data_IF_530536250054
#
_entry.id   IF_530536250054
#
_cell.length_a   1.000
_cell.length_b   1.000
_cell.length_c   1.000
_cell.angle_alpha   90.00
_cell.angle_beta   90.00
_cell.angle_gamma   90.00
#
_symmetry.space_group_name_H-M   'P 1'
#
loop_
_entity.id
_entity.type
_entity.pdbx_description
1 polymer ?
#
# COMPACT_ATOMS: atom_id res chain seq x y z
N UNK A 1 27.85 9.58 -0.57
CA UNK A 1 28.46 8.62 -0.14
C UNK A 1 27.42 7.55 -0.83
N UNK A 2 27.45 6.68 -1.62
CA UNK A 2 26.55 5.42 -2.11
C UNK A 2 26.29 4.38 -1.39
N UNK A 3 24.97 4.36 -0.72
CA UNK A 3 24.62 3.42 -0.16
C UNK A 3 24.88 1.89 -0.52
N UNK A 4 25.12 1.49 0.32
CA UNK A 4 25.79 0.05 0.32
C UNK A 4 24.24 -0.89 0.52
N UNK A 5 24.13 -1.77 -1.05
CA UNK A 5 23.19 -2.49 -0.54
C UNK A 5 23.84 -3.84 -0.29
N UNK A 6 24.24 -4.02 1.26
CA UNK A 6 24.48 -5.23 1.80
C UNK A 6 23.57 -5.69 2.53
N UNK A 7 23.57 -6.96 3.27
CA UNK A 7 23.15 -7.35 4.40
C UNK A 7 21.48 -7.45 3.77
N UNK A 8 21.03 -9.01 3.41
CA UNK A 8 19.78 -8.27 3.22
C UNK A 8 18.49 -8.32 4.33
N UNK A 9 17.87 -7.88 4.89
CA UNK A 9 16.76 -7.73 5.87
C UNK A 9 15.02 -8.16 5.34
N UNK A 10 14.82 -8.91 6.38
CA UNK A 10 13.39 -8.98 6.14
C UNK A 10 12.70 -9.17 7.24
N UNK A 11 11.51 -8.28 7.61
CA UNK A 11 10.89 -8.91 9.11
C UNK A 11 9.49 -8.79 8.66
N UNK A 12 8.81 -9.90 9.21
CA UNK A 12 7.31 -10.20 9.05
C UNK A 12 6.58 -10.07 10.68
N UNK A 13 5.38 -9.06 10.74
CA UNK A 13 4.96 -8.73 11.76
C UNK A 13 3.68 -8.91 11.27
N UNK A 14 2.59 -9.94 12.49
CA UNK A 14 1.41 -10.42 11.83
C UNK A 14 0.60 -10.23 13.53
N UNK A 15 -0.26 -9.21 14.04
CA UNK A 15 -0.95 -9.21 14.72
C UNK A 15 -2.71 -9.27 14.61
N UNK A 16 -3.62 -9.27 15.45
CA UNK A 16 -4.74 -9.10 15.40
C UNK A 16 -5.12 -7.49 15.18
N UNK A 17 -5.76 -7.50 14.16
CA UNK A 17 -5.98 -5.88 13.98
C UNK A 17 -6.88 -4.95 15.25
N UNK A 18 -7.21 -5.56 15.70
CA UNK A 18 -7.89 -5.49 16.97
C UNK A 18 -6.84 -4.73 18.31
N UNK A 19 -5.76 -5.24 18.27
CA UNK A 19 -4.51 -4.65 19.15
C UNK A 19 -4.87 -6.35 19.50
N UNK A 20 -3.07 -6.16 20.12
CA UNK A 20 -3.15 -7.73 21.44
C UNK A 20 -1.14 -7.99 20.88
N UNK A 21 -0.93 -9.03 21.04
CA UNK A 21 0.44 -9.68 20.77
C UNK A 21 0.28 -10.39 19.46
N UNK A 22 1.58 -9.91 18.89
CA UNK A 22 1.97 -10.16 17.38
C UNK A 22 2.78 -10.99 17.53
N UNK A 23 3.10 -11.57 16.44
CA UNK A 23 4.10 -12.81 15.89
C UNK A 23 5.17 -11.65 14.91
N UNK A 24 6.32 -11.91 15.46
CA UNK A 24 7.31 -11.46 14.47
C UNK A 24 8.36 -12.23 14.49
N UNK A 25 8.85 -12.18 13.17
CA UNK A 25 9.53 -13.19 11.71
C UNK A 25 10.35 -12.81 11.40
N UNK A 26 11.67 -12.69 11.79
CA UNK A 26 13.02 -12.15 11.24
C UNK A 26 13.68 -13.23 11.10
N UNK A 27 14.28 -14.42 11.62
CA UNK A 27 15.11 -15.62 11.77
C UNK A 27 15.10 -16.65 10.45
N UNK A 28 13.56 -16.25 9.84
CA UNK A 28 13.23 -17.64 8.95
C UNK A 28 13.28 -17.11 7.74
N UNK A 29 13.73 -17.64 6.25
CA UNK A 29 13.29 -17.40 4.85
C UNK A 29 12.18 -16.98 4.88
N UNK A 30 11.86 -16.07 4.14
CA UNK A 30 10.54 -15.04 4.23
C UNK A 30 11.34 -14.92 2.49
N UNK A 31 9.74 -15.49 1.38
CA UNK A 31 10.40 -15.07 0.17
C UNK A 31 8.58 -13.94 -0.33
N UNK A 32 8.63 -13.02 -0.64
CA UNK A 32 7.36 -12.16 -0.94
C UNK A 32 7.66 -11.48 -2.57
N UNK A 33 5.99 -11.25 -2.98
CA UNK A 33 6.08 -10.92 -3.97
C UNK A 33 4.83 -9.87 -3.66
N UNK A 34 5.22 -8.59 -3.63
CA UNK A 34 4.19 -7.20 -3.51
C UNK A 34 4.32 -6.60 -4.75
N UNK A 35 2.51 -6.35 -5.25
CA UNK A 35 2.35 -5.84 -5.91
C UNK A 35 1.18 -4.17 -5.76
N UNK A 36 2.12 -3.03 -6.12
CA UNK A 36 1.62 -1.95 -5.83
C UNK A 36 1.34 -1.38 -6.99
N UNK A 37 0.24 -0.16 -6.94
CA UNK A 37 -0.95 0.62 -8.36
C UNK A 37 -1.06 2.02 -7.79
N UNK A 38 -1.44 2.77 -8.64
CA UNK A 38 -2.24 3.65 -8.64
C UNK A 38 -3.59 3.87 -8.57
N UNK A 39 -3.68 2.85 -9.07
CA UNK A 39 -5.27 2.50 -8.80
C UNK A 39 -6.10 2.58 -7.70
N UNK A 40 -7.42 2.42 -7.30
CA UNK A 40 -8.34 2.36 -6.30
C UNK A 40 -8.62 0.93 -6.27
N UNK A 41 -8.08 0.16 -6.81
CA UNK A 41 -7.45 -0.95 -6.40
C UNK A 41 -6.80 -1.42 -5.33
N UNK A 42 -6.48 -2.43 -4.48
CA UNK A 42 -6.32 -3.03 -3.05
C UNK A 42 -5.01 -3.24 -3.27
N UNK A 43 -3.48 -2.88 -3.23
CA UNK A 43 -2.51 -3.45 -3.21
C UNK A 43 -2.65 -4.86 -2.77
N UNK A 44 -1.70 -5.81 -3.38
CA UNK A 44 -1.76 -6.60 -3.10
C UNK A 44 -0.45 -7.73 -2.63
N UNK A 45 -0.02 -8.83 -1.75
CA UNK A 45 1.09 -9.21 -1.31
C UNK A 45 1.06 -10.80 -1.01
N UNK A 46 1.72 -11.94 -1.42
CA UNK A 46 1.79 -13.01 -1.53
C UNK A 46 2.87 -13.10 -1.02
N UNK A 47 3.07 -13.59 0.55
CA UNK A 47 4.40 -13.31 1.29
C UNK A 47 4.55 -15.66 1.51
N UNK A 48 5.49 -15.83 1.56
CA UNK A 48 6.14 -17.61 1.85
C UNK A 48 7.11 -17.49 3.19
N UNK A 49 6.61 -17.87 4.31
CA UNK A 49 7.67 -18.29 5.67
C UNK A 49 7.75 -19.60 5.66
N UNK A 50 9.13 -20.10 5.43
CA UNK A 50 9.69 -21.11 5.28
C UNK A 50 9.68 -21.75 7.02
N UNK A 51 9.06 -22.97 7.37
CA UNK A 51 9.43 -23.67 8.80
C UNK A 51 8.97 -22.79 10.20
N UNK A 52 7.60 -22.32 9.72
CA UNK A 52 6.92 -21.65 10.92
C UNK A 52 6.95 -22.88 12.22
N UNK A 53 6.99 -22.87 12.63
CA UNK A 53 6.47 -23.92 14.16
C UNK A 53 4.96 -23.81 14.04
N UNK A 54 4.57 -24.87 14.90
CA UNK A 54 3.11 -24.82 14.62
C UNK A 54 2.19 -24.12 15.86
N UNK A 55 2.51 -23.63 16.56
CA UNK A 55 1.77 -22.45 17.26
C UNK A 55 2.21 -20.93 16.35
N UNK A 56 3.16 -20.92 15.98
CA UNK A 56 3.35 -19.82 14.43
C UNK A 56 2.17 -19.90 13.36
N UNK A 57 1.94 -21.01 13.04
CA UNK A 57 0.90 -21.20 12.16
C UNK A 57 -0.38 -21.34 12.36
N UNK A 58 -0.82 -21.37 13.98
CA UNK A 58 -2.29 -21.58 14.09
C UNK A 58 -2.50 -20.11 13.99
N UNK A 59 -1.03 -19.36 15.02
CA UNK A 59 -1.78 -17.56 14.95
C UNK A 59 -1.64 -17.13 13.49
N UNK A 60 -1.36 -17.03 12.64
CA UNK A 60 -1.44 -16.43 11.56
C UNK A 60 -2.93 -16.62 10.88
N UNK A 61 -3.26 -18.44 10.95
CA UNK A 61 -4.10 -18.67 10.61
C UNK A 61 -5.63 -17.92 11.42
N UNK A 62 -5.60 -17.36 12.58
CA UNK A 62 -6.47 -16.25 13.06
C UNK A 62 -7.21 -15.10 12.34
N UNK A 63 -8.41 -15.53 12.68
CA UNK A 63 -9.22 -13.92 11.59
C UNK A 63 -9.01 -12.83 12.02
N UNK A 64 -8.99 -11.75 10.68
CA UNK A 64 -8.48 -10.43 10.76
C UNK A 64 -7.27 -9.93 11.32
N UNK A 65 -6.07 -10.39 11.26
CA UNK A 65 -4.86 -10.44 11.22
C UNK A 65 -4.49 -9.65 10.31
N UNK A 66 -3.80 -8.28 11.10
CA UNK A 66 -3.12 -7.41 10.44
C UNK A 66 -1.11 -8.02 10.10
N UNK A 67 -1.14 -7.42 8.96
CA UNK A 67 0.55 -7.88 8.28
C UNK A 67 0.96 -6.38 8.01
N UNK A 68 2.39 -6.43 8.58
CA UNK A 68 3.54 -5.57 8.35
C UNK A 68 4.29 -6.63 7.94
N UNK A 69 5.45 -5.91 6.51
CA UNK A 69 6.51 -6.45 5.86
C UNK A 69 7.31 -5.20 5.91
N UNK A 70 8.10 -4.95 6.57
CA UNK A 70 9.39 -4.53 6.23
C UNK A 70 10.52 -5.16 5.63
N UNK A 71 11.08 -5.08 4.80
CA UNK A 71 12.43 -5.26 3.44
C UNK A 71 13.11 -4.40 3.45
N UNK A 72 14.43 -4.49 2.91
CA UNK A 72 15.69 -4.01 2.46
C UNK A 72 16.72 -4.26 2.30
N UNK A 73 18.45 -3.88 2.90
CA UNK A 73 19.62 -3.51 3.60
C UNK A 73 19.61 -3.07 5.04
N UNK A 74 20.67 -3.79 5.73
CA UNK A 74 20.99 -3.16 6.79
C UNK A 74 21.21 -1.92 7.11
N UNK A 75 21.38 -1.11 6.09
CA UNK A 75 21.23 0.15 6.80
C UNK A 75 20.23 1.07 5.61
N UNK A 76 19.64 0.63 4.39
CA UNK A 76 18.66 1.10 4.29
C UNK A 76 17.00 0.03 3.89
N UNK A 77 16.02 0.07 5.40
CA UNK A 77 14.74 -0.76 5.02
C UNK A 77 14.09 -0.10 5.57
N UNK A 78 12.73 -0.34 5.09
CA UNK A 78 11.50 0.19 5.39
C UNK A 78 10.20 -0.88 5.04
N UNK A 79 9.57 -0.76 5.33
CA UNK A 79 7.78 -1.02 5.30
C UNK A 79 7.50 -0.89 3.44
N UNK A 80 7.36 -2.19 3.59
CA UNK A 80 7.21 -2.42 1.90
C UNK A 80 5.99 -2.97 1.93
N UNK A 81 5.13 -3.10 2.76
CA UNK A 81 3.74 -3.35 2.79
C UNK A 81 2.80 -3.65 3.85
N UNK A 82 1.72 -3.18 3.88
CA UNK A 82 0.94 -3.09 5.21
C UNK A 82 -0.33 -3.56 5.04
N UNK A 83 -0.82 -4.22 5.30
CA UNK A 83 -2.62 -4.70 5.08
C UNK A 83 -2.87 -5.91 5.70
N UNK A 84 -3.87 -6.76 5.48
CA UNK A 84 -4.78 -7.66 6.06
C UNK A 84 -4.71 -8.72 5.70
N UNK A 85 -4.36 -10.01 6.05
CA UNK A 85 -4.20 -11.45 5.67
C UNK A 85 -5.97 -12.14 5.50
N UNK A 86 -5.64 -11.53 4.20
CA UNK A 86 -7.23 -12.92 3.61
C UNK A 86 -7.05 -14.63 3.04
N UNK A 87 -5.89 -14.93 3.16
CA UNK A 87 -5.95 -16.29 2.92
C UNK A 87 -4.68 -17.10 3.64
N UNK A 88 -4.57 -18.05 4.50
CA UNK A 88 -3.37 -18.71 4.79
C UNK A 88 -3.48 -20.19 4.32
N UNK A 89 -2.32 -20.55 3.66
CA UNK A 89 -1.99 -21.79 2.71
C UNK A 89 -0.47 -22.55 3.62
N UNK A 90 -0.76 -24.15 3.96
CA UNK A 90 0.04 -24.87 4.76
C UNK A 90 0.99 -25.64 3.62
N UNK A 91 1.92 -25.82 3.42
CA UNK A 91 2.20 -26.91 1.89
C UNK A 91 3.44 -27.36 2.60
N UNK A 92 3.88 -28.81 2.66
CA UNK A 92 4.57 -29.36 2.81
C UNK A 92 5.66 -29.73 1.54
N UNK A 93 6.59 -29.12 1.51
CA UNK A 93 7.65 -29.18 0.31
C UNK A 93 8.90 -29.84 0.49
N UNK A 94 8.89 -31.26 0.80
CA UNK A 94 10.82 -31.82 1.20
C UNK A 94 11.31 -31.37 0.81
N UNK A 95 12.60 -30.26 2.49
CA UNK A 95 12.16 -31.06 3.75
C UNK A 95 11.22 -29.73 4.23
N UNK A 96 11.23 -28.87 3.56
CA UNK A 96 10.73 -27.63 4.33
C UNK A 96 8.97 -27.62 4.27
N UNK A 97 8.46 -26.99 5.47
CA UNK A 97 7.09 -26.32 5.34
C UNK A 97 7.09 -24.88 5.15
N UNK A 98 6.37 -25.02 4.12
CA UNK A 98 5.92 -23.48 3.53
C UNK A 98 4.66 -23.28 3.92
N UNK A 99 4.80 -22.29 4.62
CA UNK A 99 3.24 -20.86 5.02
C UNK A 99 3.36 -19.93 3.85
N UNK A 100 2.36 -19.82 3.22
CA UNK A 100 2.01 -18.92 2.37
C UNK A 100 0.49 -18.25 2.45
N UNK A 101 1.00 -16.26 2.72
CA UNK A 101 -0.10 -15.81 3.32
C UNK A 101 -0.46 -14.84 2.12
N UNK A 102 -1.82 -14.93 1.58
CA UNK A 102 -2.33 -13.71 0.44
C UNK A 102 -2.78 -12.77 1.11
N UNK A 103 -2.23 -11.78 1.05
CA UNK A 103 -2.38 -10.35 1.99
C UNK A 103 -3.19 -9.26 1.14
N UNK A 104 -4.01 -7.89 1.16
CA UNK A 104 -4.47 -7.03 0.82
C UNK A 104 -4.25 -5.71 1.64
N UNK A 105 -4.04 -4.71 1.02
CA UNK A 105 -3.84 -3.39 1.10
C UNK A 105 -4.72 -3.03 1.53
N UNK A 106 -5.56 -1.91 2.59
CA UNK A 106 -6.78 -1.48 2.71
C UNK A 106 -7.17 -2.16 3.90
N UNK A 107 -7.44 -2.74 4.23
CA UNK A 107 -7.97 -3.66 5.42
C UNK A 107 -9.48 -3.89 5.47
N UNK A 108 -10.36 -4.09 6.21
CA UNK A 108 -11.75 -4.02 6.11
C UNK A 108 -12.65 -2.97 6.07
N UNK A 109 -12.55 -1.63 5.98
CA UNK A 109 -12.81 -0.36 5.79
C UNK A 109 -12.99 -0.12 3.92
N UNK A 110 -12.65 -0.77 3.35
CA UNK A 110 -12.72 -0.31 2.23
C UNK A 110 -13.60 -1.11 1.58
N UNK A 111 -13.77 -2.54 2.10
CA UNK A 111 -15.14 -3.01 2.02
C UNK A 111 -16.47 -2.78 3.02
N UNK A 112 -16.15 -2.10 4.07
CA UNK A 112 -17.24 -2.23 4.77
C UNK A 112 -17.49 -1.03 5.78
N UNK A 113 -16.63 0.04 5.22
CA UNK A 113 -17.07 1.40 5.79
C UNK A 113 -18.11 2.30 4.75
N UNK A 114 -18.96 2.80 5.27
CA UNK A 114 -20.06 3.43 5.46
C UNK A 114 -19.84 4.73 5.14
N UNK A 115 -20.34 6.14 4.13
CA UNK A 115 -20.32 7.30 4.56
C UNK A 115 -21.70 7.78 4.13
N UNK A 116 -22.44 8.49 4.85
CA UNK A 116 -23.68 9.54 4.18
C UNK A 116 -23.27 11.00 5.01
N UNK A 117 -23.58 11.68 4.43
CA UNK A 117 -23.30 13.04 4.75
C UNK A 117 -23.98 13.85 3.32
N UNK A 118 -24.44 15.24 3.98
CA UNK A 118 -24.64 16.20 3.13
C UNK A 118 -23.92 17.23 2.87
N UNK A 119 -23.60 18.25 2.23
CA UNK A 119 -22.74 19.39 2.24
C UNK A 119 -23.37 20.44 1.31
N UNK A 120 -22.94 21.96 1.93
CA UNK A 120 -23.31 23.18 1.70
C UNK A 120 -22.92 23.59 0.15
N UNK A 121 -23.28 24.08 -0.97
CA UNK A 121 -22.74 24.89 -1.77
C UNK A 121 -21.41 25.92 -1.02
N UNK A 122 -20.30 25.94 -1.70
CA UNK A 122 -19.24 26.49 -1.11
C UNK A 122 -18.06 25.58 -0.40
N UNK A 123 -18.86 24.59 -0.15
CA UNK A 123 -17.74 23.28 0.46
C UNK A 123 -16.40 23.09 -0.04
N UNK A 124 -15.37 23.48 0.48
CA UNK A 124 -14.07 22.58 -0.18
C UNK A 124 -14.10 20.93 -0.47
N UNK A 125 -13.84 20.89 -1.66
CA UNK A 125 -13.72 19.74 -2.27
C UNK A 125 -12.57 18.75 -1.41
N UNK A 126 -11.60 19.09 -1.08
CA UNK A 126 -10.57 18.66 -0.25
C UNK A 126 -11.25 18.26 1.14
N UNK A 127 -12.22 19.06 2.01
CA UNK A 127 -12.72 18.77 3.08
C UNK A 127 -13.33 17.56 3.13
N UNK A 128 -14.36 17.75 1.68
CA UNK A 128 -15.10 16.34 1.37
C UNK A 128 -14.23 15.06 1.21
N UNK A 129 -13.25 14.97 1.06
CA UNK A 129 -12.65 14.01 0.62
C UNK A 129 -12.25 13.15 1.58
N UNK A 130 -11.72 14.55 2.95
CA UNK A 130 -11.19 14.19 4.26
C UNK A 130 -12.10 13.06 5.13
N UNK A 131 -13.28 13.99 4.94
CA UNK A 131 -14.31 13.68 5.48
C UNK A 131 -14.62 12.30 5.42
N UNK A 132 -14.29 11.61 4.17
CA UNK A 132 -14.89 10.71 3.78
C UNK A 132 -13.84 9.12 4.66
N UNK A 133 -12.44 10.02 4.30
CA UNK A 133 -11.14 9.01 4.73
C UNK A 133 -11.86 8.83 6.32
N UNK A 134 -11.99 9.89 6.98
CA UNK A 134 -11.97 9.84 8.50
C UNK A 134 -13.17 8.79 8.76
N UNK A 135 -14.41 8.38 7.79
CA UNK A 135 -14.83 7.44 8.13
C UNK A 135 -14.62 6.31 8.08
N UNK A 136 -13.11 6.04 7.60
CA UNK A 136 -13.16 4.34 7.73
C UNK A 136 -11.34 4.51 8.66
N UNK A 137 -11.98 4.25 9.98
CA UNK A 137 -11.30 4.43 11.01
C UNK A 137 -10.26 3.34 11.48
N UNK A 138 -9.39 2.47 10.19
CA UNK A 138 -8.13 1.36 10.42
C UNK A 138 -7.85 2.37 8.92
N UNK A 139 -8.17 3.41 8.60
CA UNK A 139 -7.26 3.74 7.07
C UNK A 139 -6.14 5.19 7.28
N UNK A 140 -5.65 5.67 6.87
CA UNK A 140 -4.63 6.81 7.60
C UNK A 140 -5.38 7.60 6.26
N UNK A 141 -4.82 9.24 6.58
CA UNK A 141 -4.52 9.88 5.47
C UNK A 141 -3.33 10.46 4.78
N UNK A 142 -3.08 9.72 3.13
CA UNK A 142 -2.02 10.26 2.97
C UNK A 142 -1.61 11.77 2.26
N UNK A 143 -1.12 11.41 1.05
CA UNK A 143 -0.85 12.67 0.41
C UNK A 143 -2.02 12.92 -0.16
N UNK A 144 -2.62 14.44 -0.40
CA UNK A 144 -4.12 14.60 -0.80
C UNK A 144 -3.47 15.93 -1.97
N UNK A 145 -2.67 15.35 -3.03
CA UNK A 145 -2.32 16.37 -3.74
C UNK A 145 -2.95 16.97 -5.19
N UNK A 146 -3.93 16.24 -5.57
CA UNK A 146 -4.57 16.42 -6.93
C UNK A 146 -5.35 18.18 -6.96
N UNK A 147 -4.76 17.89 -8.35
CA UNK A 147 -5.69 19.31 -8.54
C UNK A 147 -7.11 19.41 -8.68
N UNK A 148 -7.77 18.39 -8.80
CA UNK A 148 -9.05 18.23 -8.73
C UNK A 148 -9.85 18.30 -7.66
N UNK A 149 -8.84 18.45 -6.67
CA UNK A 149 -9.30 18.82 -4.99
C UNK A 149 -9.22 19.81 -4.25
N UNK A 150 -9.14 21.24 -5.76
CA UNK A 150 -9.06 22.45 -5.57
C UNK A 150 -10.36 23.17 -6.15
N UNK A 151 -10.29 24.13 -5.06
CA UNK A 151 -11.97 24.56 -5.21
C UNK A 151 -13.04 24.19 -4.10
N UNK A 152 -14.15 24.56 -4.54
CA UNK A 152 -15.27 24.19 -3.79
C UNK A 152 -16.95 23.33 -4.58
N UNK A 153 -17.23 22.74 -4.02
CA UNK A 153 -18.77 22.36 -4.59
C UNK A 153 -19.79 23.26 -4.69
N UNK A 154 -20.03 23.26 -6.40
CA UNK A 154 -20.81 24.58 -6.96
C UNK A 154 -22.22 24.47 -6.46
N UNK A 155 -22.78 23.18 -5.66
CA UNK A 155 -24.02 23.55 -5.47
C UNK A 155 -24.30 22.37 -4.07
N UNK A 156 -25.54 22.09 -3.98
CA UNK A 156 -25.57 20.99 -2.58
C UNK A 156 -25.71 19.88 -2.80
N UNK A 157 -24.47 18.91 -2.24
CA UNK A 157 -23.72 17.60 -2.33
C UNK A 157 -24.81 16.66 -1.27
N UNK A 158 -25.26 15.71 -1.47
CA UNK A 158 -25.49 14.30 -1.37
C UNK A 158 -24.78 13.46 -1.23
N UNK A 159 -24.04 12.85 -0.58
CA UNK A 159 -23.20 11.08 -0.71
C UNK A 159 -23.91 10.33 0.12
N UNK A 160 -24.14 8.94 -0.14
CA UNK A 160 -24.61 7.72 0.89
C UNK A 160 -24.11 6.69 -0.05
N UNK A 161 -23.33 5.77 0.67
CA UNK A 161 -23.10 4.38 0.31
C UNK A 161 -21.79 4.28 0.94
N UNK A 162 -20.86 3.04 0.22
CA UNK A 162 -19.66 2.23 0.76
C UNK A 162 -19.11 3.62 0.05
N UNK A 163 -17.89 3.98 1.38
CA UNK A 163 -16.80 4.75 1.21
C UNK A 163 -15.89 4.74 0.05
N UNK A 164 -15.43 3.57 -0.60
CA UNK A 164 -14.69 3.57 -2.08
C UNK A 164 -15.73 3.46 -2.89
N UNK A 165 -16.97 3.19 -2.97
CA UNK A 165 -17.72 3.66 -4.13
C UNK A 165 -18.16 5.44 -4.34
N UNK A 166 -18.09 5.95 -2.90
CA UNK A 166 -18.39 7.36 -3.04
C UNK A 166 -17.21 7.91 -3.05
N UNK A 167 -15.81 7.54 -3.20
CA UNK A 167 -14.78 8.02 -3.61
C UNK A 167 -14.53 7.87 -5.31
N UNK A 168 -14.33 6.75 -5.73
CA UNK A 168 -14.25 6.58 -7.16
C UNK A 168 -15.60 6.95 -7.84
N UNK A 169 -16.74 7.47 -7.49
CA UNK A 169 -17.77 8.22 -7.51
C UNK A 169 -17.29 9.83 -8.36
N UNK A 170 -16.42 10.54 -6.79
CA UNK A 170 -16.22 11.90 -6.79
C UNK A 170 -14.70 11.36 -7.90
N UNK A 171 -13.88 10.72 -7.51
CA UNK A 171 -12.54 10.83 -8.38
C UNK A 171 -12.68 11.17 -10.22
N UNK A 172 -14.28 10.21 -10.60
CA UNK A 172 -14.31 10.14 -12.00
C UNK A 172 -15.08 11.73 -12.15
N UNK A 173 -15.61 12.46 -10.66
CA UNK A 173 -16.71 13.85 -11.38
C UNK A 173 -15.35 14.85 -11.26
N UNK A 174 -14.45 14.51 -10.23
CA UNK A 174 -13.52 15.94 -9.85
C UNK A 174 -12.04 15.57 -10.44
N UNK A 175 -12.07 14.74 -11.61
CA UNK A 175 -10.59 14.01 -12.12
C UNK A 175 -9.47 13.98 -11.35
N UNK A 176 -9.10 13.10 -10.38
CA UNK A 176 -8.37 12.87 -9.52
C UNK A 176 -8.13 11.26 -9.68
N UNK A 177 -6.84 10.52 -9.27
CA UNK A 177 -7.08 9.39 -9.02
C UNK A 177 -6.63 9.28 -7.34
N UNK A 178 -7.16 7.78 -7.11
CA UNK A 178 -6.82 7.61 -5.50
C UNK A 178 -5.90 6.34 -5.78
N UNK A 179 -5.65 6.02 -4.43
CA UNK A 179 -5.11 4.53 -4.27
C UNK A 179 -4.93 4.52 -2.24
N UNK A 180 -4.91 3.29 -2.08
CA UNK A 180 -4.01 3.17 -1.17
C UNK A 180 -2.98 2.66 -0.73
N UNK A 181 -1.96 2.67 0.06
CA UNK A 181 -0.41 2.53 -0.14
C UNK A 181 -0.32 2.94 1.43
N UNK A 182 0.05 0.93 1.89
CA UNK A 182 0.25 1.02 3.34
C UNK A 182 -0.64 1.20 4.60
N UNK A 183 -1.96 0.77 4.08
CA UNK A 183 -3.30 1.73 4.73
C UNK A 183 -3.13 3.37 5.33
N UNK A 184 -2.87 3.83 4.35
CA UNK A 184 -3.31 5.26 3.99
C UNK A 184 -3.80 5.59 2.24
N UNK A 185 -4.60 6.36 2.57
CA UNK A 185 -5.25 6.89 1.09
C UNK A 185 -4.27 8.14 0.70
N UNK A 186 -3.87 7.75 -0.53
CA UNK A 186 -3.59 9.62 -1.57
C UNK A 186 -4.09 9.52 -2.63
N UNK A 187 -4.67 10.73 -2.70
CA UNK A 187 -5.08 11.40 -3.75
C UNK A 187 -4.43 12.00 -4.81
N UNK A 188 -4.16 11.75 -6.01
CA UNK A 188 -2.86 12.10 -7.03
C UNK A 188 -3.76 12.72 -8.26
N UNK A 189 -2.91 13.55 -9.09
CA UNK A 189 -3.93 14.02 -10.67
C UNK A 189 -3.12 12.72 -11.38
N UNK A 190 -4.40 12.87 -12.18
CA UNK A 190 -4.69 11.54 -13.05
C UNK A 190 -3.22 12.36 -14.40
N UNK A 191 -2.94 13.54 -14.10
CA UNK A 191 -2.04 14.24 -15.75
C UNK A 191 -0.72 14.49 -15.71
N UNK A 192 0.23 14.02 -14.49
CA UNK A 192 1.11 14.97 -14.72
C UNK A 192 2.17 13.26 -14.00
N UNK A 193 2.42 12.56 -13.65
CA UNK A 193 3.63 11.42 -13.19
C UNK A 193 3.28 12.54 -11.73
N UNK A 194 2.28 12.86 -11.05
CA UNK A 194 2.18 13.58 -9.67
C UNK A 194 3.24 12.78 -8.82
N UNK A 195 4.27 13.62 -8.70
CA UNK A 195 5.26 13.42 -7.89
C UNK A 195 4.44 13.49 -6.12
N UNK A 196 4.70 12.40 -5.18
CA UNK A 196 4.79 13.24 -4.19
C UNK A 196 5.54 13.90 -3.54
N UNK A 197 5.20 15.04 -3.58
CA UNK A 197 6.26 16.42 -2.79
C UNK A 197 7.06 15.66 -1.91
N UNK A 198 6.98 14.87 -1.25
CA UNK A 198 7.52 14.09 -0.01
C UNK A 198 8.23 13.09 -0.85
N UNK A 199 8.41 12.52 -2.11
CA UNK A 199 9.15 11.62 -2.08
C UNK A 199 10.37 12.28 -2.20
N UNK A 200 11.47 11.57 -1.89
CA UNK A 200 13.02 12.27 -2.57
C UNK A 200 12.86 11.35 -3.83
N UNK A 201 13.09 12.31 -5.11
CA UNK A 201 13.46 12.09 -6.20
C UNK A 201 14.83 10.53 -6.04
N UNK A 202 14.21 9.47 -6.61
CA UNK A 202 15.41 8.27 -6.90
C UNK A 202 15.71 8.06 -8.12
N UNK A 203 17.05 8.29 -8.01
CA UNK A 203 18.29 7.95 -9.27
C UNK A 203 18.49 7.24 -9.15
N UNK A 204 18.35 6.49 -10.87
CA UNK A 204 18.23 5.16 -10.50
C UNK A 204 19.35 5.09 -12.19
N UNK A 205 20.81 4.44 -11.17
CA UNK A 205 21.41 4.08 -12.34
C UNK A 205 22.36 2.89 -12.06
N UNK A 206 23.27 2.73 -12.51
CA UNK A 206 24.10 0.53 -12.14
C UNK A 206 24.36 0.75 -11.15
N UNK A 207 24.85 2.41 -10.37
CA UNK A 207 25.81 1.84 -9.18
C UNK A 207 24.60 2.23 -8.39
N UNK A 208 23.26 2.87 -8.87
CA UNK A 208 22.67 2.67 -7.73
C UNK A 208 21.47 1.37 -7.07
N UNK A 209 21.79 0.21 -8.42
CA UNK A 209 20.89 -1.05 -8.41
C UNK A 209 20.16 -1.29 -9.44
N UNK A 210 20.32 -0.26 -10.59
CA UNK A 210 19.55 -0.64 -11.97
C UNK A 210 20.18 -2.02 -12.48
N UNK A 211 19.30 -2.38 -13.27
CA UNK A 211 19.52 -3.90 -13.24
C UNK A 211 18.78 -3.91 -14.74
N UNK A 212 19.91 -4.20 -15.81
CA UNK A 212 19.91 -3.86 -17.06
C UNK A 212 19.87 -2.96 -17.90
N UNK A 213 18.99 -2.65 -19.17
CA UNK A 213 18.73 -1.74 -19.48
C UNK A 213 16.73 -0.76 -19.56
N UNK A 214 16.66 0.38 -19.29
CA UNK A 214 15.00 0.54 -19.21
C UNK A 214 14.55 -0.08 -20.49
N UNK A 215 13.52 -0.36 -20.77
CA UNK A 215 12.61 -0.70 -21.97
C UNK A 215 11.22 0.19 -21.92
N UNK A 216 11.01 1.06 -23.22
CA UNK A 216 10.43 1.83 -23.59
C UNK A 216 8.44 1.10 -23.72
N UNK A 217 8.01 1.53 -23.16
CA UNK A 217 6.73 0.86 -23.49
C UNK A 217 5.18 2.21 -24.07
N UNK A 218 4.05 1.85 -24.61
CA UNK A 218 3.11 2.33 -24.80
C UNK A 218 2.60 3.91 -24.05
N UNK A 219 3.07 2.96 -22.86
CA UNK A 219 2.32 4.15 -21.44
C UNK A 219 3.80 4.69 -20.68
N UNK A 220 4.64 4.39 -20.47
CA UNK A 220 5.97 4.52 -19.94
C UNK A 220 7.13 4.31 -20.34
N UNK A 221 8.30 3.50 -19.25
CA UNK A 221 9.05 3.19 -19.60
C UNK A 221 8.99 1.59 -18.21
N UNK A 222 9.60 0.57 -18.35
CA UNK A 222 9.70 -0.52 -17.55
C UNK A 222 11.10 -0.71 -17.41
N UNK A 223 11.68 -0.48 -16.14
CA UNK A 223 12.70 -1.17 -15.56
C UNK A 223 12.92 -1.90 -14.33
N UNK A 224 14.16 -2.51 -14.22
CA UNK A 224 14.37 -3.62 -13.13
C UNK A 224 15.06 -2.54 -12.25
N UNK A 225 15.60 -3.06 -10.60
CA UNK A 225 16.61 -2.22 -10.02
C UNK A 225 16.37 -3.72 -8.78
N UNK A 226 17.28 -3.48 -7.91
CA UNK A 226 17.24 -4.27 -6.71
C UNK A 226 16.33 -3.56 -6.13
N UNK A 227 16.53 -4.04 -5.03
CA UNK A 227 14.81 -3.86 -3.83
C UNK A 227 15.46 -2.46 -3.24
N UNK A 228 14.68 -1.36 -3.38
CA UNK A 228 14.57 -0.34 -3.04
C UNK A 228 13.19 0.32 -2.41
N UNK A 229 13.33 -0.39 -1.20
CA UNK A 229 12.05 -0.22 -0.02
C UNK A 229 11.64 1.40 -0.26
N UNK A 230 12.44 2.46 -0.99
CA UNK A 230 11.60 3.92 -0.76
C UNK A 230 10.58 3.77 -1.60
N UNK A 231 10.90 3.40 -2.78
CA UNK A 231 9.93 3.66 -3.99
C UNK A 231 8.67 3.13 -4.05
N UNK A 232 7.96 4.13 -3.77
CA UNK A 232 6.04 3.74 -3.39
C UNK A 232 5.42 4.10 -5.18
N UNK A 233 4.00 4.41 -5.23
CA UNK A 233 3.35 4.69 -6.38
C UNK A 233 3.56 5.88 -6.62
N UNK A 234 3.52 6.57 -7.45
CA UNK A 234 3.61 8.54 -7.14
C UNK A 234 5.05 8.77 -6.83
N UNK A 235 6.21 8.05 -6.43
CA UNK A 235 7.46 8.67 -6.25
C UNK A 235 8.04 8.91 -7.62
N UNK A 236 8.80 10.12 -7.75
CA UNK A 236 9.78 10.31 -8.50
C UNK A 236 11.29 8.76 -9.26
N UNK A 237 11.56 8.89 -10.00
CA UNK A 237 12.20 8.04 -10.02
C UNK A 237 13.23 8.66 -11.57
N UNK A 238 14.28 9.09 -11.81
CA UNK A 238 15.24 10.06 -12.72
C UNK A 238 16.56 8.80 -12.87
#
# INVERSE_FOLDING_TARGET
MGTELYGRVCKLVVAPSGGGEGLSVEDLRITFRVEKTSSSEPNKATIQVYNLNQWSRQRVEEKNQALVLTAGYEDVNARIFVGVVKRVEHRRVPPDIVTELECADGGVDLETAEFRRSYKAGTSRLRVVKDIITAMPNTDTGPLTASGLSGSIPGRLALSGGCRHVLNRLARSWGFEWSIQDGAIQVLTEASGTVNPQALAVVLSPETGLIGSPTKTDRGAQFKSLLMPTINPGSFVS
#
